data_IF_974770259993
#
_entry.id   IF_974770259993
#
_cell.length_a   1.000
_cell.length_b   1.000
_cell.length_c   1.000
_cell.angle_alpha   90.00
_cell.angle_beta   90.00
_cell.angle_gamma   90.00
#
_symmetry.space_group_name_H-M   'P 1'
#
loop_
_entity.id
_entity.type
_entity.pdbx_description
1 polymer ?
#
# COMPACT_ATOMS: atom_id res chain seq x y z
N UNK A 1 -53.29 49.06 3.31
CA UNK A 1 -51.54 49.00 3.49
C UNK A 1 -51.10 47.79 3.16
N UNK A 2 -50.31 47.87 2.39
CA UNK A 2 -49.59 46.44 1.34
C UNK A 2 -48.45 46.25 2.41
N UNK A 3 -48.24 45.06 3.00
CA UNK A 3 -47.33 44.19 3.30
C UNK A 3 -46.49 43.72 2.48
N UNK A 4 -44.91 44.18 2.06
CA UNK A 4 -44.10 43.64 1.09
C UNK A 4 -43.12 42.91 1.96
N UNK A 5 -43.24 41.51 1.69
CA UNK A 5 -42.23 40.51 2.19
C UNK A 5 -40.86 40.14 1.89
N UNK A 6 -39.73 40.77 2.04
CA UNK A 6 -38.68 40.79 1.39
C UNK A 6 -38.31 38.85 1.72
N UNK A 7 -38.42 38.08 0.46
CA UNK A 7 -37.43 37.22 0.87
C UNK A 7 -35.82 37.45 0.53
N UNK A 8 -34.86 37.34 1.20
CA UNK A 8 -33.44 37.09 1.51
C UNK A 8 -33.18 35.61 0.68
N UNK A 9 -33.03 35.24 -0.21
CA UNK A 9 -32.21 33.98 -0.77
C UNK A 9 -30.77 33.68 -0.37
N UNK A 10 -30.43 33.63 0.66
CA UNK A 10 -29.59 33.02 0.99
C UNK A 10 -28.66 31.96 -0.20
N UNK A 11 -27.63 32.41 -1.13
CA UNK A 11 -26.47 31.80 -1.73
C UNK A 11 -25.93 31.37 -1.39
N UNK A 12 -25.83 29.61 -0.43
CA UNK A 12 -25.07 29.00 -0.50
C UNK A 12 -24.44 28.63 -1.32
N UNK A 13 -22.96 29.47 -1.39
CA UNK A 13 -21.56 28.98 -2.57
C UNK A 13 -20.85 27.68 -1.19
N UNK A 14 -21.78 26.72 -2.17
CA UNK A 14 -20.72 25.26 -1.87
C UNK A 14 -19.81 25.29 -2.59
N UNK A 15 -18.42 26.20 -2.42
CA UNK A 15 -17.01 25.48 -2.76
C UNK A 15 -16.82 23.94 -2.76
N UNK A 16 -16.59 23.42 -4.07
CA UNK A 16 -16.33 22.20 -3.97
C UNK A 16 -15.61 22.21 -4.03
N UNK A 17 -14.65 21.81 -3.00
CA UNK A 17 -12.76 21.53 -3.40
C UNK A 17 -13.05 20.38 -4.34
N UNK A 18 -12.29 21.40 -5.34
CA UNK A 18 -11.90 20.15 -6.56
C UNK A 18 -10.95 19.47 -5.65
N UNK A 19 -11.16 17.70 -5.60
CA UNK A 19 -10.20 16.88 -5.55
C UNK A 19 -8.67 16.75 -6.69
N UNK A 20 -7.26 17.00 -5.49
CA UNK A 20 -6.59 17.00 -6.27
C UNK A 20 -5.97 16.06 -7.44
N UNK A 21 -5.91 16.05 -7.96
CA UNK A 21 -5.63 15.40 -9.23
C UNK A 21 -4.05 14.36 -9.14
N UNK A 22 -4.09 13.24 -9.78
CA UNK A 22 -2.77 12.37 -9.26
C UNK A 22 -1.51 13.05 -9.66
N UNK A 23 -1.93 13.98 -11.08
CA UNK A 23 -0.48 14.64 -11.58
C UNK A 23 -0.31 15.60 -10.15
N UNK A 24 -0.81 16.50 -9.89
CA UNK A 24 -1.01 17.82 -9.17
C UNK A 24 -0.24 17.21 -8.03
N UNK A 25 -0.99 16.12 -6.97
CA UNK A 25 -0.01 15.38 -5.79
C UNK A 25 1.00 15.08 -5.99
N UNK A 26 1.40 14.14 -7.10
CA UNK A 26 2.87 13.70 -7.47
C UNK A 26 3.57 15.29 -7.63
N UNK A 27 3.07 16.04 -8.59
CA UNK A 27 4.06 17.54 -8.78
C UNK A 27 4.32 17.92 -7.83
N UNK A 28 3.35 18.13 -6.38
CA UNK A 28 3.51 18.82 -4.94
C UNK A 28 4.65 17.84 -4.24
N UNK A 29 4.50 16.73 -4.20
CA UNK A 29 5.33 15.67 -3.49
C UNK A 29 5.47 14.11 -4.70
N UNK A 30 6.84 14.64 -5.20
CA UNK A 30 7.40 13.51 -5.56
C UNK A 30 7.96 12.72 -5.26
N UNK A 31 7.74 11.91 -3.99
CA UNK A 31 8.27 10.70 -3.29
C UNK A 31 6.00 9.94 -3.84
N UNK A 32 5.67 10.28 -3.93
CA UNK A 32 4.52 9.44 -4.41
C UNK A 32 4.25 8.99 -5.43
N UNK A 33 5.27 8.96 -6.23
CA UNK A 33 5.38 8.22 -7.66
C UNK A 33 6.43 7.02 -7.51
N UNK A 34 6.85 6.51 -6.06
CA UNK A 34 7.24 5.45 -5.98
C UNK A 34 6.59 4.47 -5.74
N UNK A 35 5.39 4.81 -5.53
CA UNK A 35 4.31 3.88 -5.20
C UNK A 35 4.64 2.33 -4.06
N UNK A 36 4.97 1.86 -4.56
CA UNK A 36 4.88 0.09 -3.69
C UNK A 36 6.35 0.70 -2.89
N UNK A 37 7.11 1.57 -3.16
CA UNK A 37 8.22 2.05 -2.38
C UNK A 37 8.02 3.44 -1.61
N UNK A 38 7.19 4.43 -1.42
CA UNK A 38 6.87 5.35 -1.00
C UNK A 38 6.96 5.09 0.79
N UNK A 39 7.33 5.54 1.07
CA UNK A 39 7.90 5.88 2.92
C UNK A 39 6.73 5.78 3.25
N UNK A 40 6.14 5.31 4.58
CA UNK A 40 4.95 5.55 4.94
C UNK A 40 4.76 6.61 5.40
N UNK A 41 5.88 7.14 6.11
CA UNK A 41 6.01 8.41 6.39
C UNK A 41 5.61 10.06 5.61
N UNK A 42 5.41 9.74 4.69
CA UNK A 42 5.53 10.18 3.14
C UNK A 42 3.98 10.29 2.65
N UNK A 43 3.42 9.21 3.22
CA UNK A 43 1.95 9.09 2.73
C UNK A 43 0.65 10.30 2.96
N UNK A 44 -0.50 10.32 2.69
CA UNK A 44 -1.10 11.45 2.94
C UNK A 44 -1.41 11.61 4.64
N UNK A 45 -1.09 13.18 4.80
CA UNK A 45 -1.29 13.24 6.50
C UNK A 45 -2.50 12.06 7.16
N UNK A 46 -2.27 11.98 8.69
CA UNK A 46 -3.33 11.35 9.63
C UNK A 46 -4.26 12.63 9.35
N UNK A 47 -5.64 11.91 9.52
CA UNK A 47 -6.53 12.66 10.25
C UNK A 47 -7.30 11.81 11.82
N UNK A 48 -8.18 13.01 12.64
CA UNK A 48 -8.45 12.99 14.13
C UNK A 48 -9.86 11.52 13.91
N UNK A 49 -9.11 10.45 14.53
CA UNK A 49 -10.18 9.31 13.95
C UNK A 49 -11.51 9.80 14.63
N UNK A 50 -12.56 9.51 14.41
CA UNK A 50 -14.00 9.35 15.36
C UNK A 50 -13.96 8.44 16.18
N UNK A 51 -14.45 9.57 17.23
CA UNK A 51 -14.32 8.47 18.55
C UNK A 51 -15.40 8.00 18.86
N UNK A 52 -15.48 6.74 19.65
CA UNK A 52 -16.77 5.68 19.66
C UNK A 52 -17.78 6.24 19.92
N UNK A 53 -18.51 5.76 19.29
CA UNK A 53 -19.76 5.93 19.73
C UNK A 53 -20.51 5.78 21.04
N UNK A 54 -21.13 6.25 21.47
CA UNK A 54 -21.67 6.69 23.08
C UNK A 54 -22.51 5.42 22.85
N UNK A 55 -22.08 5.18 24.34
CA UNK A 55 -22.19 3.64 24.92
C UNK A 55 -21.35 2.62 24.62
N UNK A 56 -20.35 2.77 23.47
CA UNK A 56 -19.56 1.99 22.99
C UNK A 56 -18.35 1.70 23.58
N UNK A 57 -17.57 0.89 23.04
CA UNK A 57 -15.94 0.97 23.80
C UNK A 57 -15.37 -0.10 22.57
N UNK A 58 -14.25 0.28 22.15
CA UNK A 58 -13.39 -0.65 21.06
C UNK A 58 -12.91 -2.01 21.79
N UNK A 59 -13.51 -3.33 21.31
CA UNK A 59 -13.06 -4.36 22.26
C UNK A 59 -11.83 -5.32 21.02
N UNK A 60 -12.03 -5.66 20.78
CA UNK A 60 -11.30 -5.89 18.90
C UNK A 60 -10.57 -5.17 17.91
N UNK A 61 -9.59 -5.60 17.82
CA UNK A 61 -8.91 -5.70 16.59
C UNK A 61 -8.28 -6.50 16.09
N UNK A 62 -8.27 -6.48 14.90
CA UNK A 62 -7.83 -7.16 13.15
C UNK A 62 -7.37 -6.51 12.19
N UNK A 63 -6.03 -6.60 12.51
CA UNK A 63 -4.73 -5.74 11.64
C UNK A 63 -4.03 -6.70 10.61
N UNK A 64 -4.09 -6.52 9.12
CA UNK A 64 -3.11 -6.85 8.38
C UNK A 64 -2.15 -6.07 8.20
N UNK A 65 -0.78 -6.10 8.42
CA UNK A 65 0.08 -4.59 7.51
C UNK A 65 1.39 -5.61 6.70
N UNK A 66 1.39 -5.01 5.96
CA UNK A 66 2.64 -5.07 4.72
C UNK A 66 4.28 -4.53 5.84
N UNK A 67 5.43 -5.60 5.69
CA UNK A 67 6.54 -4.97 6.10
C UNK A 67 7.36 -3.58 5.52
N UNK A 68 7.52 -3.17 6.23
CA UNK A 68 8.73 -1.48 6.53
C UNK A 68 9.29 -1.49 5.05
N UNK A 69 9.89 -0.29 4.95
CA UNK A 69 10.98 -0.34 3.57
C UNK A 69 11.71 -0.96 3.47
N UNK A 70 12.73 -1.16 2.59
CA UNK A 70 13.73 -2.48 2.58
C UNK A 70 14.47 -2.07 1.49
N UNK A 71 15.75 -3.18 1.01
CA UNK A 71 16.47 -2.65 0.23
C UNK A 71 15.66 -3.58 -1.17
N UNK A 72 16.16 -3.17 -2.42
CA UNK A 72 15.41 -3.99 -3.56
C UNK A 72 15.88 -5.16 -3.25
N UNK A 73 14.99 -6.36 -3.74
CA UNK A 73 14.91 -8.02 -3.73
C UNK A 73 15.97 -8.58 -4.68
N UNK A 74 16.51 -7.74 -5.86
CA UNK A 74 17.26 -8.39 -6.79
C UNK A 74 18.69 -7.75 -6.78
N UNK A 75 19.93 -8.43 -6.87
CA UNK A 75 20.94 -7.53 -7.09
C UNK A 75 21.06 -6.62 -8.26
N UNK A 76 20.75 -7.94 -9.43
CA UNK A 76 20.02 -6.88 -10.73
C UNK A 76 19.80 -5.71 -10.69
N UNK A 77 19.12 -5.26 -9.70
CA UNK A 77 17.81 -3.52 -9.56
C UNK A 77 19.28 -2.81 -8.98
N UNK A 78 20.42 -3.12 -8.63
CA UNK A 78 21.62 -1.82 -8.09
C UNK A 78 22.17 -2.27 -9.34
N UNK A 79 22.98 -3.77 -9.30
CA UNK A 79 23.99 -3.91 -10.29
C UNK A 79 23.48 -3.25 -11.84
N UNK A 80 22.79 -3.55 -12.86
CA UNK A 80 22.37 -3.76 -13.78
C UNK A 80 22.66 -2.34 -14.23
N UNK A 81 21.99 -1.45 -14.00
CA UNK A 81 22.43 0.45 -14.45
C UNK A 81 23.81 0.52 -13.67
N UNK A 82 24.66 0.44 -12.99
CA UNK A 82 25.71 0.44 -12.28
C UNK A 82 27.01 0.03 -13.52
N UNK A 83 26.62 -1.29 -13.92
CA UNK A 83 27.25 -1.87 -15.02
C UNK A 83 27.46 -1.23 -16.50
N UNK A 84 25.83 -0.85 -16.61
CA UNK A 84 25.64 0.01 -18.04
C UNK A 84 26.42 0.83 -18.25
N UNK A 85 26.56 2.02 -16.71
CA UNK A 85 26.97 3.14 -16.68
C UNK A 85 28.46 3.30 -16.82
N UNK A 86 29.28 2.25 -15.86
CA UNK A 86 30.72 1.87 -15.98
C UNK A 86 31.02 1.71 -17.52
N UNK A 87 30.39 0.68 -18.24
CA UNK A 87 30.71 0.32 -19.81
C UNK A 87 30.73 1.62 -20.52
N UNK A 88 29.92 2.62 -20.44
CA UNK A 88 29.84 3.51 -20.80
C UNK A 88 31.31 4.94 -20.93
N UNK A 89 31.77 4.79 -19.38
CA UNK A 89 32.42 5.82 -18.88
C UNK A 89 33.55 4.78 -19.43
N UNK A 90 33.93 3.72 -19.56
CA UNK A 90 35.57 3.55 -20.12
C UNK A 90 35.28 3.32 -21.33
N UNK A 91 34.41 4.09 -21.92
CA UNK A 91 34.01 3.67 -23.42
C UNK A 91 34.44 5.60 -23.66
N UNK A 92 34.36 6.56 -22.84
CA UNK A 92 34.42 7.61 -22.72
C UNK A 92 32.90 8.55 -23.92
N UNK A 93 31.98 7.70 -23.36
CA UNK A 93 30.24 7.93 -23.50
C UNK A 93 29.21 8.58 -22.40
N UNK A 94 29.48 8.61 -21.33
CA UNK A 94 28.74 9.73 -20.55
C UNK A 94 29.11 10.54 -20.74
N UNK A 95 28.10 11.57 -20.22
CA UNK A 95 28.30 13.35 -20.17
C UNK A 95 28.38 13.08 -18.68
N UNK A 96 28.64 14.38 -17.82
CA UNK A 96 28.99 14.94 -16.80
C UNK A 96 28.20 14.29 -15.56
N UNK A 97 26.48 14.41 -16.27
CA UNK A 97 25.74 13.94 -15.28
C UNK A 97 25.47 12.55 -15.22
N UNK A 98 26.26 11.93 -16.64
CA UNK A 98 25.81 10.44 -16.50
C UNK A 98 27.22 9.89 -15.60
N UNK A 99 28.47 10.73 -15.11
CA UNK A 99 28.85 10.41 -14.18
C UNK A 99 28.99 10.56 -12.91
N UNK A 100 27.96 11.66 -12.56
CA UNK A 100 27.54 12.02 -11.38
C UNK A 100 26.60 10.65 -11.04
N UNK A 101 25.77 10.33 -11.54
CA UNK A 101 24.66 8.89 -11.79
C UNK A 101 25.36 7.96 -11.21
N UNK A 102 26.22 7.78 -12.12
CA UNK A 102 27.12 6.23 -12.06
C UNK A 102 27.61 6.25 -10.35
N UNK A 103 28.65 7.63 -9.94
CA UNK A 103 29.19 7.75 -8.39
C UNK A 103 28.08 7.84 -7.54
N UNK A 104 27.08 8.16 -7.84
CA UNK A 104 25.77 8.37 -6.51
C UNK A 104 25.57 6.66 -6.37
N UNK A 105 25.06 5.91 -7.50
CA UNK A 105 25.16 4.09 -7.69
C UNK A 105 26.19 4.14 -7.14
N UNK A 106 26.85 3.69 -7.52
CA UNK A 106 28.46 3.07 -6.69
C UNK A 106 28.73 3.29 -5.32
N UNK A 107 28.05 4.45 -5.16
CA UNK A 107 28.19 5.01 -3.63
C UNK A 107 26.75 4.23 -2.54
N UNK A 108 25.83 4.07 -3.12
CA UNK A 108 25.05 3.42 -2.70
C UNK A 108 25.22 1.72 -2.63
N UNK A 109 25.36 1.64 -4.07
CA UNK A 109 24.92 -0.15 -4.19
C UNK A 109 26.04 -0.57 -3.16
N UNK A 110 27.23 -0.95 -3.25
CA UNK A 110 27.93 -1.39 -1.20
C UNK A 110 26.93 -2.14 -0.44
N UNK A 111 26.05 -0.75 -0.03
CA UNK A 111 25.21 -1.01 0.99
C UNK A 111 24.16 -2.06 1.33
N UNK A 112 23.61 -2.30 -0.33
CA UNK A 112 22.75 -4.14 -0.29
C UNK A 112 23.34 -4.91 -0.42
N UNK A 113 24.76 -5.39 -0.19
CA UNK A 113 25.59 -6.48 -0.28
C UNK A 113 24.98 -7.23 0.85
N UNK A 114 24.67 -8.62 0.92
CA UNK A 114 23.83 -9.32 1.90
C UNK A 114 22.53 -8.39 2.57
N UNK A 115 21.92 -7.43 2.15
CA UNK A 115 20.91 -7.20 2.53
C UNK A 115 19.65 -7.14 1.76
N UNK A 116 19.61 -7.92 -0.01
CA UNK A 116 18.61 -7.96 -0.70
C UNK A 116 17.20 -8.27 0.05
N UNK A 117 16.10 -6.96 -0.12
CA UNK A 117 14.91 -7.66 0.39
C UNK A 117 14.66 -7.51 1.95
N UNK A 118 16.39 -6.76 2.56
CA UNK A 118 16.21 -7.16 4.48
C UNK A 118 15.11 -5.66 4.30
N UNK A 119 14.59 -5.93 5.85
CA UNK A 119 14.19 -4.55 6.14
C UNK A 119 15.20 -3.30 6.69
N UNK A 120 14.89 -2.64 6.14
CA UNK A 120 15.43 -1.35 6.66
C UNK A 120 15.63 -0.24 7.81
N UNK A 121 16.44 0.48 8.47
CA UNK A 121 16.25 1.16 9.29
C UNK A 121 15.09 2.18 9.36
N UNK A 122 14.91 2.58 8.26
CA UNK A 122 13.60 3.57 8.04
C UNK A 122 11.85 2.67 8.33
N UNK A 123 12.23 1.05 7.38
CA UNK A 123 11.43 0.39 7.98
C UNK A 123 10.98 -0.17 9.37
N UNK A 124 12.31 -0.05 9.80
CA UNK A 124 11.96 -0.38 11.24
C UNK A 124 11.19 0.62 12.30
N UNK A 125 12.06 1.72 11.72
CA UNK A 125 11.11 3.21 12.32
C UNK A 125 9.59 3.26 12.16
N UNK A 126 9.16 3.32 11.03
CA UNK A 126 7.79 2.71 10.36
C UNK A 126 6.86 2.29 11.12
N UNK A 127 7.36 0.79 11.40
CA UNK A 127 6.74 -0.37 12.42
C UNK A 127 6.73 -0.02 13.57
N UNK A 128 7.67 0.56 14.55
CA UNK A 128 7.73 1.56 15.73
C UNK A 128 7.25 2.87 15.45
N UNK A 129 7.09 3.27 14.67
CA UNK A 129 5.68 4.06 14.99
C UNK A 129 4.49 3.90 14.71
N UNK A 130 4.10 2.82 13.95
CA UNK A 130 2.67 2.27 13.50
C UNK A 130 1.84 1.69 14.94
N UNK A 131 3.22 0.75 15.57
CA UNK A 131 2.98 -0.06 16.85
C UNK A 131 2.71 1.37 18.23
N UNK A 132 3.11 2.23 18.39
CA UNK A 132 3.21 3.44 18.63
C UNK A 132 1.65 3.74 18.91
N UNK A 133 1.47 4.08 17.52
CA UNK A 133 0.04 4.89 17.52
C UNK A 133 -1.24 3.83 17.68
N UNK A 134 -0.86 2.67 17.11
CA UNK A 134 -2.15 1.89 17.71
C UNK A 134 -2.44 1.78 19.38
N UNK A 135 -1.38 1.81 20.12
CA UNK A 135 -1.58 1.95 21.60
C UNK A 135 -2.03 3.64 21.99
N UNK A 136 -1.71 4.49 21.32
CA UNK A 136 -2.30 5.62 21.48
C UNK A 136 -3.72 5.42 21.38
N UNK A 137 -4.33 5.22 19.94
CA UNK A 137 -5.39 5.44 19.22
C UNK A 137 -6.46 4.48 19.72
N UNK A 138 -6.05 2.98 20.03
CA UNK A 138 -7.08 2.15 20.91
C UNK A 138 -6.21 2.20 22.36
N UNK A 139 -6.34 2.50 23.31
CA UNK A 139 -5.71 2.31 24.91
C UNK A 139 -6.96 1.37 25.16
N UNK A 140 -8.10 1.05 24.76
CA UNK A 140 -9.12 0.21 25.46
C UNK A 140 -8.68 -1.42 25.04
N UNK A 141 -8.11 -1.31 23.82
CA UNK A 141 -7.88 -2.84 23.45
C UNK A 141 -6.28 -3.00 24.08
N UNK A 142 -5.27 -1.74 23.83
CA UNK A 142 -3.77 -2.19 24.19
C UNK A 142 -3.38 -1.82 25.85
N UNK A 143 -4.40 -1.60 26.27
CA UNK A 143 -3.74 -0.87 27.52
C UNK A 143 -4.88 -1.51 28.80
N UNK A 144 -5.33 -2.75 28.54
CA UNK A 144 -6.32 -3.84 29.07
C UNK A 144 -4.81 -4.36 29.56
N UNK A 145 -5.36 -4.82 30.73
CA UNK A 145 -4.08 -5.97 31.69
C UNK A 145 -4.37 -6.97 30.99
N UNK A 146 -3.51 -7.92 30.94
CA UNK A 146 -3.14 -9.12 30.43
C UNK A 146 -3.97 -9.34 28.89
N UNK A 147 -4.28 -8.39 28.26
CA UNK A 147 -4.51 -8.49 26.41
C UNK A 147 -3.77 -9.44 26.39
N UNK A 148 -4.87 -10.58 25.48
CA UNK A 148 -4.04 -11.31 24.76
C UNK A 148 -3.50 -10.58 22.89
N UNK A 149 -2.48 -10.47 22.58
CA UNK A 149 -2.03 -10.36 21.34
C UNK A 149 -1.61 -11.55 20.75
N UNK A 150 -2.52 -11.96 19.67
CA UNK A 150 -2.15 -12.97 18.38
C UNK A 150 -1.00 -11.97 17.21
N UNK A 151 0.17 -12.09 17.06
CA UNK A 151 0.72 -11.43 16.09
C UNK A 151 1.33 -12.87 15.26
N UNK A 152 1.01 -12.77 14.10
CA UNK A 152 1.79 -13.91 12.96
C UNK A 152 1.97 -13.09 11.59
N UNK A 153 3.49 -13.92 11.01
CA UNK A 153 4.04 -13.19 10.32
C UNK A 153 4.27 -14.34 9.14
N UNK A 154 4.43 -13.90 7.89
CA UNK A 154 4.89 -14.62 6.55
C UNK A 154 6.43 -15.05 7.07
N UNK A 155 6.80 -15.71 6.96
CA UNK A 155 8.51 -16.62 6.96
C UNK A 155 9.36 -15.55 6.83
N UNK A 156 9.20 -14.19 5.91
CA UNK A 156 10.01 -13.47 5.19
C UNK A 156 10.47 -12.91 6.44
N UNK A 157 12.33 -12.83 6.44
CA UNK A 157 12.61 -11.82 7.43
C UNK A 157 12.09 -10.20 7.81
N UNK A 158 12.07 -9.59 6.39
CA UNK A 158 11.54 -8.66 6.93
C UNK A 158 10.08 -8.20 7.31
N UNK A 159 9.48 -8.97 7.30
CA UNK A 159 7.57 -9.65 7.66
C UNK A 159 8.27 -9.60 9.63
N UNK A 160 8.58 -10.69 9.51
CA UNK A 160 8.96 -10.85 11.06
C UNK A 160 10.03 -9.52 11.77
N UNK A 161 10.50 -9.11 11.22
CA UNK A 161 11.01 -7.71 12.19
C UNK A 161 10.23 -6.39 11.93
N UNK A 162 9.45 -6.36 11.53
CA UNK A 162 8.25 -5.43 10.96
C UNK A 162 7.34 -5.99 12.07
N UNK A 163 6.79 -7.34 12.59
CA UNK A 163 6.06 -7.71 13.49
C UNK A 163 6.70 -7.52 14.64
N UNK A 164 8.10 -7.71 14.88
CA UNK A 164 9.12 -7.37 16.49
C UNK A 164 8.56 -6.15 16.66
N UNK A 165 9.07 -4.99 15.89
CA UNK A 165 9.30 -3.45 16.39
C UNK A 165 7.51 -3.17 16.04
N UNK A 166 6.79 -3.55 15.79
CA UNK A 166 5.29 -3.42 16.19
C UNK A 166 4.75 -3.76 17.87
N UNK A 167 5.17 -5.11 18.07
CA UNK A 167 4.87 -5.89 19.22
C UNK A 167 5.84 -4.83 20.31
N UNK A 168 7.11 -4.95 20.32
CA UNK A 168 7.96 -4.27 21.24
C UNK A 168 7.53 -2.68 21.36
N UNK A 169 6.35 -2.00 20.93
CA UNK A 169 6.23 -0.67 21.18
C UNK A 169 4.91 -1.27 21.98
N UNK A 170 4.22 -1.65 21.38
CA UNK A 170 2.98 -2.58 22.76
C UNK A 170 3.44 -3.03 23.82
N UNK A 171 4.25 -3.74 24.24
CA UNK A 171 4.92 -4.41 24.88
C UNK A 171 5.37 -3.04 26.16
N UNK A 172 5.58 -2.20 25.57
CA UNK A 172 6.52 -0.90 25.73
C UNK A 172 4.91 0.23 26.64
N UNK A 173 4.08 0.13 25.69
CA UNK A 173 2.67 0.59 26.53
C UNK A 173 2.04 -0.44 27.32
N UNK A 174 2.35 -1.19 27.19
CA UNK A 174 1.61 -2.19 28.57
C UNK A 174 2.54 -3.84 28.42
N UNK A 175 3.33 -3.29 29.50
CA UNK A 175 4.13 -4.60 30.47
C UNK A 175 3.19 -6.28 30.41
N UNK A 176 2.12 -5.61 30.91
CA UNK A 176 0.98 -7.09 31.50
C UNK A 176 0.94 -7.79 30.20
N UNK A 177 0.86 -7.43 28.64
CA UNK A 177 0.34 -7.63 27.69
C UNK A 177 0.63 -8.77 27.53
N UNK A 178 0.11 -10.00 26.67
CA UNK A 178 0.64 -11.54 26.58
C UNK A 178 0.09 -11.84 24.89
N UNK A 179 2.04 -11.67 24.79
CA UNK A 179 2.00 -12.06 23.19
C UNK A 179 2.21 -13.52 23.03
N UNK A 180 1.39 -13.43 21.18
CA UNK A 180 1.99 -15.52 21.15
C UNK A 180 1.88 -15.05 19.63
N UNK A 181 3.09 -15.20 19.63
CA UNK A 181 4.04 -15.02 18.10
C UNK A 181 4.26 -16.58 17.89
N UNK A 182 3.27 -16.33 16.03
CA UNK A 182 3.48 -17.37 15.17
C UNK A 182 4.07 -17.11 14.18
N UNK A 183 5.08 -17.83 13.31
CA UNK A 183 5.89 -17.94 11.99
C UNK A 183 5.82 -19.14 11.74
N UNK A 184 5.08 -19.47 11.17
CA UNK A 184 4.97 -20.87 10.45
C UNK A 184 4.25 -21.06 9.19
N UNK A 185 5.17 -21.99 8.39
CA UNK A 185 4.44 -22.39 6.47
C UNK A 185 2.96 -22.80 6.61
N UNK A 186 2.42 -23.53 8.00
CA UNK A 186 1.38 -23.91 7.88
C UNK A 186 0.44 -21.90 7.89
N UNK A 187 0.52 -21.25 8.29
CA UNK A 187 -0.02 -19.95 8.12
C UNK A 187 -0.08 -19.40 6.68
N UNK A 188 0.94 -19.91 5.33
CA UNK A 188 1.49 -18.78 4.68
C UNK A 188 -0.06 -19.18 3.81
N UNK A 189 -1.13 -20.35 3.87
CA UNK A 189 -2.27 -20.25 2.68
C UNK A 189 -3.10 -18.88 3.07
N UNK A 190 -3.09 -18.09 3.86
CA UNK A 190 -4.15 -17.24 4.24
C UNK A 190 -3.08 -15.72 4.39
N UNK A 191 -1.83 -15.99 5.14
CA UNK A 191 -0.53 -14.56 5.18
C UNK A 191 -0.09 -14.18 3.73
N UNK A 192 0.13 -15.11 3.09
CA UNK A 192 0.68 -14.89 1.60
C UNK A 192 -0.01 -15.11 0.33
N UNK A 193 0.03 -14.57 -0.46
CA UNK A 193 -0.91 -14.27 -1.64
C UNK A 193 -0.54 -16.47 -2.04
N UNK A 194 -1.56 -16.35 -2.45
CA UNK A 194 -1.55 -18.37 -2.42
C UNK A 194 -1.38 -18.22 -4.14
N UNK A 195 -0.52 -19.60 -4.63
CA UNK A 195 -0.05 -19.60 -5.90
C UNK A 195 -1.52 -20.62 -6.63
N UNK A 196 -2.86 -19.88 -6.55
CA UNK A 196 -3.81 -20.89 -7.14
C UNK A 196 -4.24 -20.45 -8.47
N UNK A 197 -4.88 -21.32 -9.39
CA UNK A 197 -5.02 -20.87 -10.72
C UNK A 197 -5.54 -19.43 -11.16
N UNK A 198 -5.98 -18.44 -10.20
CA UNK A 198 -6.60 -16.60 -10.28
C UNK A 198 -5.02 -16.10 -11.15
N UNK A 199 -3.88 -16.25 -10.44
CA UNK A 199 -3.01 -15.21 -11.16
C UNK A 199 -2.32 -16.50 -12.47
N UNK A 200 -2.85 -16.99 -12.85
CA UNK A 200 -2.67 -18.33 -14.31
C UNK A 200 -4.20 -17.60 -14.78
N UNK A 201 -5.18 -17.72 -14.16
CA UNK A 201 -6.44 -17.01 -15.24
C UNK A 201 -6.43 -16.40 -15.51
N UNK A 202 -5.53 -15.16 -15.58
CA UNK A 202 -5.50 -13.69 -16.44
C UNK A 202 -4.47 -13.95 -17.58
N UNK A 203 -4.00 -14.89 -17.76
CA UNK A 203 -3.08 -15.45 -18.91
C UNK A 203 -2.22 -14.50 -19.19
N UNK A 204 -1.46 -14.59 -20.67
CA UNK A 204 -0.60 -13.80 -21.39
C UNK A 204 -1.52 -12.66 -22.00
N UNK A 205 -2.44 -12.08 -22.20
CA UNK A 205 -3.09 -11.12 -22.07
C UNK A 205 -3.21 -9.58 -21.34
N UNK A 206 -2.87 -10.29 -20.01
CA UNK A 206 -2.45 -8.99 -18.78
C UNK A 206 -1.36 -8.73 -18.86
N UNK A 207 -0.31 -9.73 -19.34
CA UNK A 207 1.06 -9.42 -19.20
C UNK A 207 1.11 -8.37 -20.56
N UNK A 208 0.70 -8.72 -21.30
CA UNK A 208 0.68 -7.93 -23.14
C UNK A 208 0.37 -6.87 -22.73
N UNK A 209 -0.79 -6.32 -22.22
CA UNK A 209 -1.41 -5.62 -21.91
C UNK A 209 -0.39 -4.54 -21.05
N UNK A 210 -0.02 -4.82 -19.88
CA UNK A 210 1.09 -4.52 -19.43
C UNK A 210 2.25 -3.69 -19.91
N UNK A 211 2.76 -4.84 -20.31
CA UNK A 211 4.09 -4.54 -21.40
C UNK A 211 3.72 -3.09 -22.19
N UNK A 212 2.47 -3.40 -23.31
CA UNK A 212 2.09 -2.00 -24.21
C UNK A 212 1.36 -0.67 -23.42
N UNK A 213 1.24 -0.54 -22.04
CA UNK A 213 1.03 0.46 -21.41
C UNK A 213 2.61 0.87 -20.47
N UNK A 214 3.55 -0.04 -20.02
CA UNK A 214 4.59 0.29 -19.91
C UNK A 214 5.98 1.43 -21.21
N UNK A 215 5.73 0.63 -22.27
CA UNK A 215 5.67 1.65 -23.89
C UNK A 215 5.30 2.88 -24.05
N UNK A 216 3.55 2.92 -23.85
CA UNK A 216 3.09 4.12 -24.00
C UNK A 216 3.97 4.68 -23.31
N UNK A 217 4.32 4.63 -21.49
CA UNK A 217 4.75 6.23 -20.49
C UNK A 217 5.78 5.79 -20.28
N UNK A 218 6.96 5.29 -21.25
CA UNK A 218 8.12 5.92 -20.95
C UNK A 218 9.02 5.81 -22.47
N UNK A 219 9.65 7.42 -22.18
CA UNK A 219 10.28 7.94 -22.88
C UNK A 219 11.51 8.69 -22.85
N UNK A 220 12.55 7.51 -23.07
CA UNK A 220 13.93 7.25 -22.74
C UNK A 220 14.95 8.38 -23.37
N UNK A 221 13.96 9.15 -24.16
CA UNK A 221 15.07 9.94 -25.53
C UNK A 221 15.42 11.02 -24.92
N UNK A 222 14.76 11.71 -24.18
CA UNK A 222 15.76 13.35 -23.37
C UNK A 222 16.46 12.76 -22.16
N UNK A 223 16.49 11.68 -21.11
CA UNK A 223 17.18 10.98 -20.33
C UNK A 223 18.29 10.74 -20.79
N UNK A 224 18.28 9.98 -22.20
CA UNK A 224 19.44 8.88 -22.82
C UNK A 224 20.47 10.04 -23.19
N UNK A 225 19.82 11.08 -23.75
CA UNK A 225 20.36 12.62 -24.21
C UNK A 225 21.09 13.32 -23.21
N UNK A 226 20.45 13.37 -21.61
CA UNK A 226 21.30 13.77 -20.83
C UNK A 226 22.53 12.82 -20.40
N UNK A 227 22.28 11.93 -20.34
CA UNK A 227 23.63 10.89 -19.39
C UNK A 227 24.67 10.32 -20.51
N UNK A 228 24.09 10.60 -21.89
CA UNK A 228 25.36 9.56 -22.84
C UNK A 228 25.52 11.05 -24.09
N UNK A 229 27.05 11.05 -24.17
CA UNK A 229 26.96 11.80 -25.35
C UNK A 229 27.19 11.17 -26.85
N UNK A 230 26.90 10.12 -26.71
CA UNK A 230 26.93 9.24 -27.92
C UNK A 230 25.48 8.61 -28.04
N UNK A 231 24.69 9.24 -28.87
CA UNK A 231 23.51 8.55 -28.95
C UNK A 231 22.93 7.04 -29.98
N UNK A 232 24.70 7.26 -30.90
CA UNK A 232 24.26 5.06 -31.36
C UNK A 232 25.33 4.88 -30.76
N UNK A 233 26.03 4.96 -29.48
CA UNK A 233 26.02 4.03 -28.70
C UNK A 233 25.22 3.64 -27.79
N UNK A 234 23.85 4.18 -27.05
CA UNK A 234 23.36 3.94 -26.52
C UNK A 234 22.30 3.16 -27.59
N UNK A 235 21.69 3.44 -29.01
CA UNK A 235 20.37 2.53 -29.56
C UNK A 235 21.56 1.28 -29.79
N UNK A 236 22.62 1.09 -29.85
CA UNK A 236 23.49 -0.18 -30.38
C UNK A 236 23.27 -0.84 -28.62
N UNK A 237 23.45 -0.70 -27.82
CA UNK A 237 24.30 -1.17 -26.23
C UNK A 237 22.85 -1.31 -25.37
N UNK A 238 22.23 -0.31 -25.54
CA UNK A 238 21.12 0.05 -24.04
C UNK A 238 19.47 -0.15 -24.56
N UNK A 239 19.05 -1.42 -24.23
CA UNK A 239 17.38 -1.49 -23.60
C UNK A 239 17.09 0.33 -22.94
N UNK A 240 16.52 0.78 -23.67
CA UNK A 240 16.42 2.75 -23.41
C UNK A 240 15.82 2.73 -22.31
N UNK A 241 14.32 2.19 -22.69
CA UNK A 241 13.02 2.19 -21.73
C UNK A 241 12.96 1.44 -20.36
N UNK A 242 13.98 0.52 -20.50
CA UNK A 242 14.20 -0.28 -19.42
C UNK A 242 15.31 0.14 -18.73
N UNK A 243 16.20 0.34 -19.37
CA UNK A 243 17.08 1.11 -18.12
C UNK A 243 16.38 2.63 -17.61
N UNK A 244 15.59 3.67 -17.90
CA UNK A 244 15.03 4.44 -17.28
C UNK A 244 14.84 3.97 -16.51
N UNK A 245 13.69 3.10 -16.46
CA UNK A 245 12.80 2.42 -15.52
C UNK A 245 13.78 2.09 -14.45
N UNK A 246 14.47 1.34 -14.79
CA UNK A 246 15.84 0.51 -13.91
C UNK A 246 16.09 2.17 -12.56
N UNK A 247 16.80 2.91 -13.48
CA UNK A 247 17.02 4.30 -12.71
C UNK A 247 16.05 4.93 -11.75
N UNK A 248 14.49 4.78 -12.13
CA UNK A 248 13.40 5.21 -11.64
C UNK A 248 13.33 4.46 -10.28
N UNK A 249 13.32 3.16 -10.80
CA UNK A 249 13.09 1.73 -9.36
C UNK A 249 13.93 2.34 -8.21
N UNK A 250 15.58 2.75 -8.63
CA UNK A 250 16.80 3.17 -7.58
C UNK A 250 16.35 4.75 -7.44
N UNK A 251 15.36 5.07 -8.10
CA UNK A 251 15.49 6.68 -7.30
C UNK A 251 14.50 6.66 -6.40
N UNK A 252 13.09 5.88 -6.54
CA UNK A 252 12.24 5.61 -5.50
C UNK A 252 12.48 4.58 -4.28
N UNK A 253 13.34 3.60 -4.69
CA UNK A 253 14.15 3.65 -3.70
C UNK A 253 14.69 4.17 -2.45
N UNK A 254 15.40 4.84 -3.26
CA UNK A 254 16.61 6.07 -1.95
C UNK A 254 15.56 6.41 -0.62
N UNK A 255 14.41 6.52 -0.73
CA UNK A 255 13.13 6.68 0.14
C UNK A 255 12.94 6.01 1.50
N UNK A 256 13.77 4.67 0.84
CA UNK A 256 13.55 3.34 2.21
C UNK A 256 15.02 3.22 2.82
N UNK A 257 15.65 4.59 2.87
CA UNK A 257 17.14 4.62 3.28
C UNK A 257 17.71 6.09 3.95
N UNK A 258 18.53 5.63 5.18
CA UNK A 258 19.39 6.82 5.49
C UNK A 258 20.46 7.48 5.10
N UNK A 259 19.95 8.37 3.57
CA UNK A 259 20.86 8.48 2.50
C UNK A 259 20.63 10.07 2.24
N UNK A 260 21.43 10.65 1.92
CA UNK A 260 21.39 11.76 0.78
C UNK A 260 21.41 11.56 -0.31
N UNK A 261 21.71 10.85 -0.65
CA UNK A 261 21.66 10.39 -2.39
C UNK A 261 20.13 10.77 -2.79
N UNK A 262 20.36 11.18 -3.95
CA UNK A 262 18.71 11.62 -4.55
C UNK A 262 18.70 11.45 -6.09
N UNK A 263 18.39 10.94 -6.56
CA UNK A 263 18.19 10.46 -8.28
C UNK A 263 16.99 10.86 -8.88
N UNK A 264 15.76 11.63 -8.13
CA UNK A 264 14.72 12.03 -8.92
C UNK A 264 14.62 13.41 -9.84
N UNK A 265 16.15 14.27 -9.50
CA UNK A 265 16.77 15.19 -10.04
C UNK A 265 17.04 15.01 -11.93
N UNK A 266 16.94 14.06 -11.79
CA UNK A 266 17.73 13.72 -13.41
C UNK A 266 16.06 13.00 -14.29
N UNK A 267 15.36 13.25 -13.55
CA UNK A 267 14.01 12.90 -14.48
C UNK A 267 13.07 14.91 -14.51
N UNK A 268 12.16 14.85 -15.63
CA UNK A 268 11.45 15.99 -15.31
C UNK A 268 9.82 15.51 -14.66
N UNK A 269 9.21 16.63 -14.16
CA UNK A 269 8.16 15.97 -13.78
C UNK A 269 7.35 15.40 -14.55
N UNK A 270 7.00 15.42 -15.87
CA UNK A 270 6.70 14.50 -16.70
C UNK A 270 7.12 12.88 -16.68
N UNK A 271 8.18 12.72 -17.21
CA UNK A 271 8.61 11.53 -16.78
C UNK A 271 8.91 11.26 -15.35
N UNK A 272 8.72 11.44 -14.54
CA UNK A 272 8.19 11.55 -13.25
C UNK A 272 6.47 10.77 -12.76
N UNK A 273 5.81 11.43 -13.48
CA UNK A 273 4.63 11.62 -13.62
C UNK A 273 4.42 9.90 -14.36
N UNK A 274 4.86 9.97 -16.09
CA UNK A 274 4.37 8.86 -16.75
C UNK A 274 5.42 7.59 -16.31
N UNK A 275 6.11 7.45 -15.49
CA UNK A 275 6.86 6.45 -14.99
C UNK A 275 5.94 5.91 -13.97
N UNK A 276 5.31 6.45 -12.98
CA UNK A 276 4.12 6.63 -11.89
C UNK A 276 3.29 5.73 -12.98
N UNK A 277 2.85 6.55 -13.65
CA UNK A 277 1.06 6.37 -14.44
C UNK A 277 1.27 4.88 -14.82
N UNK A 278 2.21 4.29 -15.46
CA UNK A 278 2.81 2.92 -15.83
C UNK A 278 2.77 1.74 -14.75
N UNK A 279 3.24 2.14 -13.99
CA UNK A 279 3.37 1.88 -12.58
C UNK A 279 2.06 1.17 -11.89
N UNK A 280 1.33 2.67 -11.63
CA UNK A 280 0.04 2.02 -11.29
C UNK A 280 -0.84 1.57 -12.19
N UNK A 281 -1.00 1.80 -13.50
CA UNK A 281 -1.77 0.83 -14.67
C UNK A 281 -1.68 -0.98 -14.30
N UNK A 282 0.06 -1.05 -14.27
CA UNK A 282 0.55 -2.37 -14.00
C UNK A 282 0.03 -3.01 -12.98
N UNK A 283 0.02 -2.32 -11.71
CA UNK A 283 -0.56 -3.31 -10.19
C UNK A 283 -1.89 -3.18 -10.16
N UNK A 284 -2.88 -2.23 -10.89
CA UNK A 284 -4.39 -2.63 -10.88
C UNK A 284 -4.49 -3.78 -11.84
N UNK A 285 -3.64 -4.05 -13.10
CA UNK A 285 -4.17 -4.86 -13.82
C UNK A 285 -3.64 -6.17 -13.16
N UNK A 286 -2.70 -6.33 -12.57
CA UNK A 286 -1.80 -7.69 -11.70
C UNK A 286 -2.28 -8.03 -10.98
N UNK A 287 -3.51 -7.07 -10.06
CA UNK A 287 -4.15 -6.95 -8.11
C UNK A 287 -5.15 -6.67 -8.29
N UNK A 288 -5.55 -5.84 -8.62
CA UNK A 288 -6.89 -5.06 -8.64
C UNK A 288 -7.67 -5.71 -9.28
N UNK A 289 -9.22 -4.75 -9.33
CA UNK A 289 -10.58 -5.35 -10.04
C UNK A 289 -10.33 -4.87 -11.28
N UNK A 290 -9.11 -4.97 -12.10
CA UNK A 290 -9.44 -4.47 -13.43
C UNK A 290 -9.97 -5.32 -14.09
N UNK A 291 -11.19 -4.35 -15.04
CA UNK A 291 -12.29 -5.36 -16.22
C UNK A 291 -11.00 -6.14 -16.73
N UNK A 292 -9.77 -6.29 -17.48
CA UNK A 292 -9.39 -6.61 -18.14
C UNK A 292 -8.63 -8.17 -17.35
N UNK A 293 -9.18 -8.45 -16.61
CA UNK A 293 -8.87 -9.61 -15.72
C UNK A 293 -10.33 -9.80 -15.04
N UNK A 294 -11.12 -9.86 -15.73
CA UNK A 294 -12.59 -9.45 -14.78
C UNK A 294 -13.16 -8.99 -13.52
N UNK A 295 -12.11 -8.71 -13.15
CA UNK A 295 -12.23 -8.24 -11.54
C UNK A 295 -12.19 -9.44 -10.76
N UNK A 296 -11.09 -10.05 -11.13
CA UNK A 296 -11.28 -11.66 -9.84
C UNK A 296 -9.83 -11.23 -9.18
N UNK A 297 -9.26 -10.57 -9.49
CA UNK A 297 -7.64 -10.37 -8.46
C UNK A 297 -7.91 -10.63 -6.94
N UNK A 298 -8.19 -9.49 -7.10
CA UNK A 298 -8.98 -9.20 -5.47
C UNK A 298 -9.38 -10.55 -5.11
N UNK A 299 -9.79 -11.85 -5.34
CA UNK A 299 -10.03 -12.79 -4.86
C UNK A 299 -8.76 -13.48 -4.27
N UNK A 300 -7.86 -13.16 -4.90
CA UNK A 300 -6.54 -13.89 -4.28
C UNK A 300 -6.40 -13.84 -2.69
N UNK A 301 -6.64 -12.87 -2.29
CA UNK A 301 -7.04 -12.90 -0.56
C UNK A 301 -8.36 -13.27 -0.09
N UNK A 302 -9.03 -14.24 -1.01
CA UNK A 302 -10.22 -14.68 -0.23
C UNK A 302 -10.36 -15.87 1.20
N UNK A 303 -8.88 -16.07 1.17
CA UNK A 303 -8.14 -16.88 2.58
C UNK A 303 -7.89 -16.32 3.87
N UNK A 304 -7.57 -15.29 3.50
CA UNK A 304 -6.91 -13.98 4.59
C UNK A 304 -8.58 -13.34 4.78
N UNK A 305 -9.41 -13.24 4.07
CA UNK A 305 -10.39 -12.51 4.50
C UNK A 305 -11.88 -13.87 5.33
N UNK A 306 -11.64 -14.75 4.65
CA UNK A 306 -12.39 -15.97 5.46
C UNK A 306 -11.43 -16.08 6.96
N UNK A 307 -10.25 -16.26 7.41
CA UNK A 307 -9.04 -16.44 8.26
C UNK A 307 -9.77 -15.02 9.35
N UNK A 308 -9.99 -13.50 8.99
CA UNK A 308 -10.31 -12.98 9.61
C UNK A 308 -11.57 -12.84 10.10
N UNK A 309 -12.47 -13.22 8.94
CA UNK A 309 -13.98 -13.36 9.51
C UNK A 309 -14.43 -14.19 10.48
N UNK A 310 -13.75 -15.63 10.24
CA UNK A 310 -13.80 -16.57 11.23
C UNK A 310 -13.25 -16.30 12.92
N UNK A 311 -11.76 -15.90 12.61
CA UNK A 311 -11.37 -15.03 14.12
C UNK A 311 -12.37 -14.63 14.69
N UNK A 312 -12.52 -12.86 13.99
CA UNK A 312 -13.69 -12.48 14.65
C UNK A 312 -14.83 -12.95 15.53
N UNK A 313 -15.46 -14.09 14.75
CA UNK A 313 -16.14 -14.92 15.38
C UNK A 313 -16.14 -15.28 16.46
N UNK A 314 -15.04 -15.76 17.10
CA UNK A 314 -14.38 -16.30 18.33
C UNK A 314 -14.28 -15.42 19.17
N UNK A 315 -13.83 -13.72 18.79
CA UNK A 315 -13.94 -13.22 19.73
C UNK A 315 -14.82 -12.84 20.96
N UNK A 316 -14.40 -13.19 22.33
CA UNK A 316 -15.30 -12.87 23.32
C UNK A 316 -14.10 -12.16 24.49
N UNK A 317 -13.71 -11.73 24.31
CA UNK A 317 -12.53 -11.12 25.46
C UNK A 317 -11.99 -9.64 24.71
N UNK A 318 -11.28 -8.80 24.85
CA UNK A 318 -10.48 -7.71 24.91
C UNK A 318 -8.95 -7.99 24.22
N UNK A 319 -8.82 -8.54 22.90
CA UNK A 319 -7.76 -9.00 22.34
C UNK A 319 -7.36 -8.06 20.90
N UNK A 320 -6.43 -8.54 20.48
CA UNK A 320 -6.12 -8.19 19.43
C UNK A 320 -5.18 -9.55 18.61
N UNK A 321 -5.69 -8.99 17.06
CA UNK A 321 -4.73 -10.16 16.35
C UNK A 321 -3.81 -9.43 14.81
N UNK A 322 -2.74 -9.48 14.97
CA UNK A 322 -2.09 -8.85 14.15
C UNK A 322 -1.29 -9.73 13.10
N UNK A 323 -1.32 -9.53 11.66
CA UNK A 323 -0.95 -10.20 10.64
C UNK A 323 0.11 -9.26 9.66
N UNK A 324 1.15 -9.86 9.60
CA UNK A 324 1.88 -9.10 8.78
C UNK A 324 2.31 -9.46 7.47
N UNK A 325 2.85 -9.48 6.17
CA UNK A 325 2.95 -9.53 5.23
C UNK A 325 3.34 -9.02 4.26
N UNK A 326 2.83 -9.04 2.70
CA UNK A 326 3.21 -8.03 1.84
C UNK A 326 1.99 -7.06 0.79
N UNK A 327 2.63 -6.29 0.00
CA UNK A 327 1.83 -5.57 -0.91
C UNK A 327 0.83 -6.52 -1.81
N UNK A 328 1.23 -7.62 -1.89
CA UNK A 328 0.63 -8.15 -2.72
C UNK A 328 -0.27 -9.03 -2.32
N UNK A 329 -0.70 -8.75 -0.93
CA UNK A 329 -2.27 -9.14 -0.10
C UNK A 329 -2.65 -8.31 0.39
N UNK A 330 -2.31 -6.63 0.88
CA UNK A 330 -2.80 -5.54 1.29
C UNK A 330 -3.69 -4.85 0.23
N UNK A 331 -3.07 -4.85 -0.96
CA UNK A 331 -3.78 -4.41 -2.05
C UNK A 331 -4.61 -4.77 -2.27
N UNK A 332 -4.90 -6.19 -2.95
CA UNK A 332 -5.93 -6.64 -3.53
C UNK A 332 -6.79 -7.16 -2.18
N UNK A 333 -6.16 -7.28 -1.23
CA UNK A 333 -7.51 -7.24 0.37
C UNK A 333 -8.36 -6.20 0.34
N UNK A 334 -7.84 -4.88 0.55
CA UNK A 334 -8.59 -3.29 0.15
C UNK A 334 -9.03 -3.02 -0.81
N UNK A 335 -9.15 -3.78 -1.78
CA UNK A 335 -10.01 -4.31 -3.30
C UNK A 335 -11.21 -5.39 -3.03
N UNK A 336 -10.51 -6.23 -2.29
CA UNK A 336 -11.63 -7.13 -2.37
C UNK A 336 -13.03 -6.89 -0.81
N UNK A 337 -12.53 -5.96 0.44
CA UNK A 337 -13.13 -5.39 1.26
C UNK A 337 -13.95 -4.39 0.58
N UNK A 338 -13.46 -3.78 -0.67
CA UNK A 338 -14.20 -2.58 -1.10
C UNK A 338 -13.39 -1.27 -0.27
N UNK A 339 -12.96 -1.06 0.23
CA UNK A 339 -12.25 0.35 0.97
C UNK A 339 -12.48 1.80 0.28
N UNK A 340 -12.96 2.40 0.35
CA UNK A 340 -13.64 3.47 -0.14
C UNK A 340 -13.50 3.06 -1.72
N UNK A 341 -12.76 3.60 -2.63
CA UNK A 341 -12.34 3.80 -4.09
C UNK A 341 -11.77 2.23 -4.30
N UNK A 342 -10.98 1.49 -3.63
CA UNK A 342 -10.34 0.63 -3.98
C UNK A 342 -11.07 -0.56 -4.82
N UNK A 343 -12.32 -0.81 -4.80
CA UNK A 343 -13.14 -2.15 -6.17
C UNK A 343 -13.44 -1.16 -6.98
N UNK A 344 -13.09 0.16 -7.55
CA UNK A 344 -13.57 0.68 -8.69
C UNK A 344 -12.85 -0.32 -10.11
N UNK A 345 -13.76 -0.58 -10.94
CA UNK A 345 -13.35 -0.76 -12.07
C UNK A 345 -13.72 0.30 -13.19
N UNK A 346 -12.57 0.84 -13.64
CA UNK A 346 -12.10 1.44 -15.06
C UNK A 346 -11.57 0.85 -16.28
N UNK A 347 -12.73 0.77 -17.25
CA UNK A 347 -12.47 0.42 -18.42
C UNK A 347 -11.45 1.37 -19.51
N UNK A 348 -11.51 2.39 -19.10
CA UNK A 348 -10.24 3.22 -20.00
C UNK A 348 -8.90 3.31 -19.12
N UNK A 349 -8.21 2.47 -18.69
CA UNK A 349 -7.11 2.82 -17.94
C UNK A 349 -5.52 3.91 -18.23
N UNK A 350 -6.40 4.67 -19.44
CA UNK A 350 -5.65 5.99 -19.24
C UNK A 350 -5.85 7.09 -18.75
N UNK A 351 -7.00 7.08 -17.77
CA UNK A 351 -7.82 7.70 -17.14
C UNK A 351 -7.84 7.10 -15.54
N UNK A 352 -7.10 5.96 -15.73
CA UNK A 352 -7.05 5.11 -13.90
C UNK A 352 -6.92 6.12 -13.23
N UNK A 353 -5.80 7.04 -13.06
CA UNK A 353 -4.80 8.08 -12.20
C UNK A 353 -6.30 8.76 -11.66
N UNK A 354 -7.24 9.22 -12.19
CA UNK A 354 -8.46 9.76 -11.58
C UNK A 354 -9.18 9.08 -10.64
N UNK A 355 -9.29 7.95 -10.99
CA UNK A 355 -10.03 7.33 -9.99
C UNK A 355 -9.17 6.18 -8.84
N UNK A 356 -8.26 6.06 -9.39
CA UNK A 356 -7.44 4.61 -8.54
C UNK A 356 -5.56 5.08 -8.67
N UNK A 357 -5.24 5.29 -7.36
CA UNK A 357 -3.87 5.33 -6.88
C UNK A 357 -3.33 4.40 -6.13
N UNK A 358 -2.20 3.96 -6.27
CA UNK A 358 -1.47 2.97 -5.95
C UNK A 358 -1.04 3.28 -4.60
N UNK A 359 -0.11 4.53 -4.22
CA UNK A 359 0.59 5.10 -3.69
C UNK A 359 -0.60 5.51 -2.30
N UNK A 360 -1.88 5.69 -2.54
CA UNK A 360 -2.66 5.76 -1.44
C UNK A 360 -3.17 4.81 -0.83
N UNK A 361 -3.02 3.50 -1.39
CA UNK A 361 -3.34 2.04 -0.91
C UNK A 361 -2.43 1.31 -0.14
N UNK A 362 -1.28 1.11 -0.54
CA UNK A 362 0.01 -0.05 -0.54
C UNK A 362 1.43 0.68 -0.60
N UNK A 363 1.33 1.91 0.54
CA UNK A 363 2.67 2.41 1.24
C UNK A 363 4.02 1.10 1.48
N UNK A 364 5.17 1.34 2.02
CA UNK A 364 6.00 0.53 2.72
C UNK A 364 5.00 0.80 3.98
N UNK A 365 5.09 -0.53 5.31
CA UNK A 365 4.46 -0.20 6.01
C UNK A 365 2.72 -0.59 5.82
N UNK A 366 2.54 -0.05 4.83
CA UNK A 366 0.59 0.05 4.93
C UNK A 366 -0.04 -1.05 5.27
N UNK A 367 -1.29 -0.81 5.88
CA UNK A 367 -2.13 -1.76 6.97
C UNK A 367 -3.39 -1.60 6.60
N UNK A 368 -3.94 -2.45 7.04
CA UNK A 368 -6.06 -2.27 6.91
C UNK A 368 -6.08 -2.61 8.72
N UNK A 369 -6.75 -1.84 9.23
CA UNK A 369 -6.94 -2.15 11.08
C UNK A 369 -8.98 -2.44 10.53
N UNK A 370 -9.34 -3.69 10.97
CA UNK A 370 -10.75 -3.90 11.50
C UNK A 370 -10.76 -3.21 12.99
N UNK A 371 -11.58 -2.21 13.52
CA UNK A 371 -11.80 -2.09 14.72
C UNK A 371 -13.04 -2.64 15.07
N UNK A 372 -13.18 -3.64 16.18
CA UNK A 372 -14.73 -4.06 16.30
C UNK A 372 -15.22 -3.16 17.73
N UNK A 373 -16.65 -2.71 17.97
CA UNK A 373 -16.72 -2.11 19.12
C UNK A 373 -18.30 -2.94 19.83
N UNK A 374 -18.56 -2.98 20.94
CA UNK A 374 -19.40 -3.40 21.52
C UNK A 374 -20.13 -2.22 22.72
N UNK A 375 -21.16 -3.01 23.11
CA UNK A 375 -21.87 -1.77 23.85
C UNK A 375 -21.19 -2.19 25.46
N UNK A 376 -21.01 -1.12 25.79
CA UNK A 376 -20.42 -1.26 27.73
C UNK A 376 -21.04 -2.00 28.62
N UNK A 377 -20.70 -2.12 29.23
CA UNK A 377 -21.37 -3.55 30.08
C UNK A 377 -22.65 -2.64 30.86
N UNK A 378 -24.04 -3.02 30.79
CA UNK A 378 -24.90 -2.70 31.05
C UNK A 378 -26.13 -2.20 30.09
N UNK A 379 -25.28 -1.86 29.08
CA UNK A 379 -25.92 -1.67 27.52
C UNK A 379 -26.56 -2.42 26.74
N UNK A 380 -27.26 -2.57 25.82
CA UNK A 380 -27.73 -3.61 24.67
C UNK A 380 -27.39 -2.74 23.46
N UNK A 381 -27.26 -3.90 22.31
CA UNK A 381 -27.02 -3.33 21.03
C UNK A 381 -25.98 -4.09 20.26
N UNK A 382 -26.14 -3.78 19.10
CA UNK A 382 -25.26 -4.57 17.93
C UNK A 382 -23.79 -4.47 17.93
N UNK A 383 -22.84 -5.37 17.59
CA UNK A 383 -21.38 -5.44 17.18
C UNK A 383 -21.09 -4.07 16.17
N UNK A 384 -20.55 -3.48 16.21
CA UNK A 384 -20.16 -2.24 15.17
C UNK A 384 -18.84 -2.05 14.69
N UNK A 385 -18.09 -2.09 13.75
CA UNK A 385 -17.12 -2.34 13.01
C UNK A 385 -16.63 -1.00 12.13
N UNK A 386 -15.66 -0.43 12.75
CA UNK A 386 -14.66 0.54 11.94
C UNK A 386 -13.57 0.35 10.81
N UNK A 387 -13.51 0.60 9.63
CA UNK A 387 -12.26 -0.18 8.53
C UNK A 387 -11.03 1.32 9.23
N UNK A 388 -9.60 0.89 8.80
CA UNK A 388 -8.77 1.90 8.57
C UNK A 388 -8.58 1.62 7.56
N UNK A 389 -7.72 2.07 6.22
CA UNK A 389 -6.46 2.16 5.59
C UNK A 389 -5.06 3.18 6.14
N UNK A 390 -4.36 2.32 6.23
CA UNK A 390 -3.10 2.74 6.54
C UNK A 390 -3.39 4.24 7.34
N UNK A 391 -4.25 3.69 8.75
CA UNK A 391 -4.28 4.60 9.86
C UNK A 391 -5.84 5.50 9.59
N UNK A 392 -5.89 5.75 8.32
CA UNK A 392 -7.47 6.47 7.99
C UNK A 392 -8.59 5.98 7.67
N UNK A 393 -9.61 6.54 8.52
CA UNK A 393 -11.23 5.76 8.20
C UNK A 393 -11.26 5.57 6.99
N UNK A 394 -11.54 4.65 6.82
CA UNK A 394 -12.47 4.25 5.09
C UNK A 394 -13.46 4.03 5.01
N UNK A 395 -14.07 3.85 3.83
CA UNK A 395 -15.68 3.32 4.10
C UNK A 395 -15.74 2.15 3.62
N UNK A 396 -16.46 1.32 4.07
CA UNK A 396 -17.12 -0.22 3.76
C UNK A 396 -18.35 -0.53 2.67
N UNK A 397 -18.61 -1.19 2.07
CA UNK A 397 -19.43 -1.34 1.09
C UNK A 397 -20.86 -1.40 1.30
N UNK A 398 -21.06 -1.25 2.63
CA UNK A 398 -22.72 -1.73 2.99
C UNK A 398 -23.15 0.21 3.17
N UNK A 399 -24.48 -0.18 3.54
CA UNK A 399 -24.81 1.22 3.92
C UNK A 399 -24.75 1.82 5.95
N UNK A 400 -24.78 2.64 5.75
CA UNK A 400 -24.44 3.41 7.39
C UNK A 400 -25.49 4.91 7.62
N UNK A 401 -25.96 4.83 8.76
CA UNK A 401 -26.17 6.07 9.31
C UNK A 401 -25.38 6.57 10.35
N UNK A 402 -24.68 5.74 10.64
CA UNK A 402 -23.41 6.60 11.63
C UNK A 402 -21.77 6.07 10.97
N UNK A 403 -21.55 6.43 10.08
CA UNK A 403 -20.09 6.24 9.52
C UNK A 403 -19.04 7.41 10.45
N UNK A 404 -18.36 6.56 10.83
CA UNK A 404 -17.28 5.70 9.98
C UNK A 404 -18.15 4.34 10.58
N UNK A 405 -18.72 3.91 11.39
CA UNK A 405 -19.26 2.81 11.89
C UNK A 405 -20.68 2.13 11.72
N UNK A 406 -20.43 0.25 11.16
CA UNK A 406 -20.93 -0.15 10.50
C UNK A 406 -21.67 -1.58 11.36
N UNK A 407 -22.81 -2.03 11.44
CA UNK A 407 -22.76 -3.28 11.86
C UNK A 407 -22.09 -4.46 11.45
N UNK A 408 -21.62 -4.95 12.32
CA UNK A 408 -20.90 -6.50 11.79
C UNK A 408 -21.29 -7.57 11.35
N UNK A 409 -22.93 -7.67 11.98
CA UNK A 409 -23.49 -8.96 11.40
C UNK A 409 -23.61 -8.66 9.87
N UNK A 410 -24.15 -7.14 9.17
CA UNK A 410 -24.67 -7.22 8.21
C UNK A 410 -23.29 -7.07 7.10
N UNK A 411 -22.40 -6.28 7.40
CA UNK A 411 -20.97 -6.50 6.75
C UNK A 411 -20.08 -7.95 6.89
N UNK A 412 -20.67 -8.92 7.62
CA UNK A 412 -20.12 -10.11 7.89
C UNK A 412 -20.90 -10.80 6.74
N UNK A 413 -22.12 -11.18 6.77
CA UNK A 413 -22.99 -11.51 5.63
C UNK A 413 -22.76 -11.10 4.13
N UNK A 414 -22.71 -9.92 3.77
CA UNK A 414 -22.37 -9.37 3.02
C UNK A 414 -20.87 -10.03 2.26
N UNK A 415 -19.58 -10.25 2.96
CA UNK A 415 -18.49 -10.71 2.81
C UNK A 415 -18.82 -12.22 2.52
N UNK A 416 -19.68 -13.17 2.95
CA UNK A 416 -19.98 -14.57 3.19
C UNK A 416 -20.66 -14.58 1.53
N UNK A 417 -21.50 -13.65 1.21
CA UNK A 417 -22.53 -13.77 0.34
C UNK A 417 -21.30 -13.78 -0.96
N UNK A 418 -20.38 -12.43 -0.52
CA UNK A 418 -19.12 -12.68 -1.72
C UNK A 418 -18.70 -13.56 -2.27
N UNK A 419 -18.17 -13.94 -1.43
CA UNK A 419 -17.30 -15.24 -1.44
C UNK A 419 -17.75 -16.69 -2.06
N UNK A 420 -19.19 -16.80 -1.51
CA UNK A 420 -19.89 -17.89 -1.99
C UNK A 420 -20.41 -17.97 -3.12
N UNK A 421 -20.63 -16.55 -3.82
CA UNK A 421 -21.14 -15.91 -5.18
C UNK A 421 -19.56 -16.64 -5.95
N UNK A 422 -18.67 -16.45 -5.31
CA UNK A 422 -17.11 -16.56 -6.78
C UNK A 422 -16.82 -17.84 -6.43
N UNK A 423 -16.74 -18.89 -5.62
CA UNK A 423 -16.60 -19.99 -5.42
C UNK A 423 -17.57 -20.89 -6.10
N UNK A 424 -18.85 -20.35 -6.45
CA UNK A 424 -20.02 -21.12 -7.64
C UNK A 424 -19.48 -20.84 -8.65
N UNK A 425 -18.72 -19.87 -9.32
CA UNK A 425 -18.75 -19.18 -10.73
C UNK A 425 -17.42 -19.84 -11.09
N UNK A 426 -16.39 -19.87 -9.97
CA UNK A 426 -15.10 -20.67 -9.95
C UNK A 426 -14.72 -22.04 -10.18
N UNK A 427 -15.89 -23.18 -9.63
CA UNK A 427 -16.32 -24.56 -10.00
C UNK A 427 -16.57 -25.15 -11.47
#
# INVERSE_FOLDING_TARGET
MKHFILLLAAFALTTSASAQTAREEIKANKYLSGSQYLDYNRRLPDKPLTPAPKGYEPYYMSHYGRHGSRWLISDNSYTGPRDILRDAKDQGKLTPLGEEVLKKIEAFEPTSVKRLGDLSTVGERQHHGIGKRLAENFPEIFKTKNVPIDARSTVVNRCILSMIAECEELAAANPTARFHNDVSESLQYYLNQPWDGLVKATGNDGKLRRENFRDKYTHPERLMKALFNDQQYVFNNLRASSFMRSLFEIATNMQSHDTDIELFSIFTEEEIYDLWKQNNIGWYIAYGPSPLTKGIMPFSQRNLLKNIIETADTVTQTQATLRFGHEVCVMPLACLLELDNCAVQVENLDELDQYWQNYKIFPMGCNIQLIFYRPKKGKSGDILIKALLNEREAKLPIATDQYPYYKWADLRQYYLDKLARFDALNK
#
